data_IF_773605460267
#
_entry.id   IF_773605460267
#
_cell.length_a   1.000
_cell.length_b   1.000
_cell.length_c   1.000
_cell.angle_alpha   90.00
_cell.angle_beta   90.00
_cell.angle_gamma   90.00
#
_symmetry.space_group_name_H-M   'P 1'
#
loop_
_entity.id
_entity.type
_entity.pdbx_description
1 polymer ?
#
# COMPACT_ATOMS: atom_id res chain seq x y z
N UNK A 1 -4.11 23.34 19.13
CA UNK A 1 -5.33 22.58 17.93
C UNK A 1 -6.62 22.06 18.33
N UNK A 2 -7.53 22.24 17.79
CA UNK A 2 -8.86 21.82 17.63
C UNK A 2 -9.77 20.66 18.38
N UNK A 3 -8.54 19.74 18.11
CA UNK A 3 -9.15 18.49 19.01
C UNK A 3 -8.26 17.92 20.46
N UNK A 4 -7.34 19.06 20.63
CA UNK A 4 -6.44 19.09 21.55
C UNK A 4 -6.91 19.54 22.78
N UNK A 5 -6.48 18.93 24.08
CA UNK A 5 -7.17 19.22 25.39
C UNK A 5 -7.10 21.09 25.59
N UNK A 6 -7.24 21.17 26.43
CA UNK A 6 -7.38 23.21 26.48
C UNK A 6 -5.92 23.12 27.23
N UNK A 7 -4.96 24.34 26.94
CA UNK A 7 -3.80 24.10 27.30
C UNK A 7 -3.26 23.42 27.10
N UNK A 8 -3.12 22.53 26.28
CA UNK A 8 -2.26 21.24 25.45
C UNK A 8 -1.06 22.79 24.63
N UNK A 9 -0.36 22.37 24.99
CA UNK A 9 1.54 23.11 24.01
C UNK A 9 2.81 21.64 24.32
N UNK A 10 2.68 21.98 22.57
CA UNK A 10 4.14 20.87 22.03
C UNK A 10 5.50 21.87 22.76
N UNK A 11 6.34 20.87 23.68
CA UNK A 11 7.66 21.44 23.89
C UNK A 11 8.61 21.05 23.09
N UNK A 12 9.34 21.78 22.98
CA UNK A 12 10.27 22.22 21.98
C UNK A 12 11.43 20.50 21.72
N UNK A 13 11.65 19.98 23.28
CA UNK A 13 11.96 19.07 23.49
C UNK A 13 10.97 17.50 22.89
N UNK A 14 10.04 17.79 22.95
CA UNK A 14 9.08 16.52 22.57
C UNK A 14 8.75 16.76 20.79
N UNK A 15 8.68 18.02 20.30
CA UNK A 15 8.63 17.78 18.73
C UNK A 15 10.29 17.54 18.43
N UNK A 16 11.49 17.70 18.92
CA UNK A 16 12.37 16.65 18.22
C UNK A 16 12.34 15.16 18.70
N UNK A 17 11.98 14.98 19.34
CA UNK A 17 12.19 13.27 19.74
C UNK A 17 10.76 12.65 19.16
N UNK A 18 9.36 13.62 18.70
CA UNK A 18 8.60 12.51 17.94
C UNK A 18 9.32 13.16 16.41
N UNK A 19 9.31 13.92 15.82
CA UNK A 19 10.31 14.26 14.31
C UNK A 19 11.54 12.92 14.33
N UNK A 20 12.46 12.78 14.93
CA UNK A 20 13.54 11.79 15.67
C UNK A 20 12.49 10.33 15.58
N UNK A 21 11.86 9.88 16.30
CA UNK A 21 11.08 8.45 16.27
C UNK A 21 10.85 8.66 15.45
N UNK A 22 9.71 9.85 14.04
CA UNK A 22 9.06 9.28 12.92
C UNK A 22 10.28 9.32 11.95
N UNK A 23 11.36 9.85 11.87
CA UNK A 23 12.20 9.41 10.88
C UNK A 23 12.84 7.84 10.75
N UNK A 24 12.49 6.74 12.02
CA UNK A 24 12.72 5.79 12.05
C UNK A 24 11.57 5.04 11.88
N UNK A 25 10.54 5.42 12.05
CA UNK A 25 9.01 4.91 11.12
C UNK A 25 8.65 4.20 12.80
N UNK A 26 8.53 5.09 13.77
CA UNK A 26 7.50 4.47 14.51
C UNK A 26 6.36 5.24 15.20
N UNK A 27 5.73 5.57 13.39
CA UNK A 27 4.80 6.11 13.89
C UNK A 27 4.54 6.85 15.09
N UNK A 28 5.05 7.97 15.50
CA UNK A 28 5.25 8.56 17.14
C UNK A 28 3.95 9.65 16.99
N UNK A 29 2.84 9.83 17.89
CA UNK A 29 1.94 10.89 17.91
C UNK A 29 2.30 11.83 19.27
N UNK A 30 2.51 13.11 19.10
CA UNK A 30 1.90 13.99 20.32
C UNK A 30 1.22 13.84 20.74
N UNK A 31 -0.23 13.17 21.09
CA UNK A 31 -1.75 13.06 21.43
C UNK A 31 -1.96 11.55 21.01
N UNK A 32 -1.56 10.61 21.76
CA UNK A 32 -1.54 8.98 20.99
C UNK A 32 -3.01 8.54 21.30
N UNK A 33 -3.55 9.52 22.82
CA UNK A 33 -5.41 8.96 22.77
C UNK A 33 -6.35 10.08 22.13
N UNK A 34 -6.05 10.67 21.08
CA UNK A 34 -7.01 11.48 20.59
C UNK A 34 -7.68 11.47 20.28
N UNK A 35 -8.23 10.35 19.66
CA UNK A 35 -9.50 9.72 19.25
C UNK A 35 -10.27 8.95 19.96
N UNK A 36 -9.83 8.22 21.20
CA UNK A 36 -10.30 7.59 21.81
C UNK A 36 -11.76 7.18 22.57
N UNK A 37 -12.51 8.39 22.51
CA UNK A 37 -13.55 8.08 22.24
C UNK A 37 -14.48 8.00 20.76
N UNK A 38 -13.45 7.36 19.84
CA UNK A 38 -14.14 7.10 18.41
C UNK A 38 -14.47 5.41 18.55
N UNK A 39 -15.19 4.95 17.49
CA UNK A 39 -15.29 3.74 17.82
C UNK A 39 -14.46 2.75 17.40
N UNK A 40 -13.32 2.96 17.32
CA UNK A 40 -11.99 2.60 16.55
C UNK A 40 -10.73 3.76 16.56
N UNK A 41 -9.61 3.36 17.99
CA UNK A 41 -9.58 4.13 18.73
C UNK A 41 -7.90 4.75 18.20
N UNK A 42 -7.78 5.29 16.62
CA UNK A 42 -6.75 5.05 16.57
C UNK A 42 -6.24 6.72 15.95
N UNK A 43 -5.27 7.21 15.91
CA UNK A 43 -4.71 8.31 15.38
C UNK A 43 -4.72 8.55 13.94
N UNK A 44 -3.97 7.54 13.01
CA UNK A 44 -3.93 7.28 11.66
C UNK A 44 -3.68 5.74 12.32
N UNK A 45 -4.36 4.92 11.58
CA UNK A 45 -4.17 3.68 10.78
C UNK A 45 -3.29 3.37 9.65
N UNK A 46 -3.33 4.80 8.61
CA UNK A 46 -2.89 4.64 7.47
C UNK A 46 -1.30 3.82 7.79
N UNK A 47 -0.41 4.69 8.71
CA UNK A 47 0.47 4.07 9.21
C UNK A 47 1.24 3.07 9.49
N UNK A 48 0.62 1.96 9.82
CA UNK A 48 0.81 1.01 9.97
C UNK A 48 1.73 0.21 9.08
N UNK A 49 2.06 0.44 7.71
CA UNK A 49 1.93 -0.33 6.34
C UNK A 49 3.27 0.49 6.57
N UNK A 50 3.75 1.50 6.62
CA UNK A 50 4.53 2.54 6.36
C UNK A 50 6.17 1.62 6.37
N UNK A 51 6.23 1.33 7.70
CA UNK A 51 7.96 0.20 7.94
C UNK A 51 7.77 -0.64 7.01
N UNK A 52 6.43 -1.63 6.37
CA UNK A 52 6.88 -2.77 6.11
C UNK A 52 7.37 -2.42 4.37
N UNK A 53 6.67 -1.33 3.66
CA UNK A 53 6.62 -0.64 2.91
C UNK A 53 8.09 -0.51 2.48
N UNK A 54 8.40 0.26 3.21
CA UNK A 54 10.07 0.98 3.15
C UNK A 54 11.22 -0.43 3.19
N UNK A 55 10.74 -1.22 4.03
CA UNK A 55 12.02 -2.66 4.05
C UNK A 55 11.55 -3.18 2.74
N UNK A 56 10.65 -3.54 2.48
CA UNK A 56 10.12 -4.33 1.03
C UNK A 56 10.89 -3.55 -0.16
N UNK A 57 11.37 -2.11 -0.24
CA UNK A 57 11.36 -1.58 -1.17
C UNK A 57 13.30 -1.43 -0.67
N UNK A 58 14.25 -1.56 0.49
CA UNK A 58 15.14 -1.93 1.11
C UNK A 58 15.31 -3.02 0.18
N UNK A 59 14.77 -4.37 0.37
CA UNK A 59 14.79 -5.95 -0.20
C UNK A 59 14.60 -6.14 -1.78
N UNK A 60 14.15 -5.08 -2.48
CA UNK A 60 13.68 -4.74 -3.70
C UNK A 60 15.27 -4.04 -4.39
N UNK A 61 15.80 -3.15 -3.33
CA UNK A 61 17.13 -2.54 -4.33
C UNK A 61 18.49 -3.82 -3.66
N UNK A 62 18.47 -4.36 -2.60
CA UNK A 62 19.27 -5.44 -2.26
C UNK A 62 19.24 -7.05 -3.21
N UNK A 63 17.98 -6.64 -3.30
CA UNK A 63 17.69 -8.09 -4.76
C UNK A 63 18.13 -7.19 -6.26
N UNK A 64 18.15 -6.52 -6.26
CA UNK A 64 18.71 -5.26 -7.31
C UNK A 64 20.14 -5.46 -7.54
N UNK A 65 20.54 -5.69 -6.45
CA UNK A 65 22.00 -5.33 -6.60
C UNK A 65 22.69 -6.75 -6.38
N UNK A 66 22.35 -7.94 -5.92
CA UNK A 66 22.52 -9.57 -5.54
C UNK A 66 22.24 -10.46 -6.59
N UNK A 67 21.07 -10.12 -6.92
CA UNK A 67 20.53 -11.71 -7.96
C UNK A 67 20.03 -11.54 -9.43
N UNK A 68 20.41 -10.45 -10.71
CA UNK A 68 20.05 -10.14 -11.76
C UNK A 68 19.56 -11.32 -12.58
N UNK A 69 20.25 -12.49 -12.56
CA UNK A 69 19.90 -13.71 -13.38
C UNK A 69 18.70 -14.22 -12.86
N UNK A 70 18.40 -14.59 -11.52
CA UNK A 70 17.45 -15.68 -10.69
C UNK A 70 16.15 -15.12 -10.53
N UNK A 71 15.83 -13.98 -10.69
CA UNK A 71 14.81 -13.07 -9.94
C UNK A 71 13.08 -13.50 -10.68
N UNK A 72 13.67 -13.71 -12.05
CA UNK A 72 12.56 -14.14 -12.88
C UNK A 72 11.54 -15.53 -12.05
N UNK A 73 12.42 -16.53 -11.59
CA UNK A 73 12.28 -17.99 -10.78
C UNK A 73 12.73 -17.74 -9.14
N UNK A 74 13.40 -17.17 -8.66
CA UNK A 74 13.28 -16.71 -7.12
C UNK A 74 11.92 -16.05 -6.67
N UNK A 75 11.59 -14.61 -7.26
CA UNK A 75 10.78 -14.06 -6.96
C UNK A 75 9.11 -14.37 -6.46
N UNK A 76 8.78 -15.79 -7.70
CA UNK A 76 7.57 -16.01 -7.56
C UNK A 76 7.61 -17.61 -6.70
N UNK A 77 8.73 -18.57 -6.72
CA UNK A 77 9.05 -18.97 -5.01
C UNK A 77 9.15 -18.37 -4.06
N UNK A 78 9.74 -17.41 -3.37
CA UNK A 78 9.41 -16.72 -2.52
C UNK A 78 7.88 -15.98 -1.97
N UNK A 79 7.62 -15.70 -3.23
CA UNK A 79 6.08 -15.25 -3.27
C UNK A 79 5.25 -16.81 -2.58
N UNK A 80 5.32 -18.01 -3.35
CA UNK A 80 4.22 -19.10 -3.06
C UNK A 80 4.77 -19.86 -1.66
N UNK A 81 6.09 -19.31 -1.19
CA UNK A 81 6.53 -19.80 0.23
C UNK A 81 5.92 -19.39 1.04
N UNK A 82 5.57 -17.95 0.84
CA UNK A 82 5.16 -16.80 2.05
C UNK A 82 3.74 -16.91 1.76
N UNK A 83 2.99 -17.31 1.04
CA UNK A 83 1.39 -17.53 0.95
C UNK A 83 1.33 -19.13 1.76
N UNK A 84 1.85 -20.38 1.39
CA UNK A 84 1.77 -21.47 1.84
C UNK A 84 1.65 -20.98 3.56
N UNK A 85 2.99 -20.37 3.70
CA UNK A 85 3.07 -20.55 5.50
C UNK A 85 1.87 -19.70 5.60
N UNK A 86 1.55 -18.37 5.27
CA UNK A 86 0.30 -17.60 5.61
C UNK A 86 -0.77 -18.38 5.38
N UNK A 87 -1.22 -19.34 4.82
CA UNK A 87 -1.70 -20.52 4.53
C UNK A 87 -2.63 -21.38 5.71
N UNK A 88 -1.11 -22.14 5.92
CA UNK A 88 -0.88 -23.10 6.95
C UNK A 88 -1.32 -22.30 8.65
N UNK A 89 -0.73 -21.15 8.65
CA UNK A 89 -0.63 -20.29 9.91
C UNK A 89 -2.10 -20.04 9.93
N UNK A 90 -2.62 -19.76 9.30
CA UNK A 90 -4.32 -19.32 9.31
C UNK A 90 -5.22 -20.81 9.75
N UNK A 91 -5.11 -21.60 8.85
CA UNK A 91 -5.20 -23.13 8.99
C UNK A 91 -5.49 -23.69 10.10
N UNK A 92 -4.23 -23.28 10.66
CA UNK A 92 -3.71 -23.77 12.27
C UNK A 92 -4.14 -22.81 13.58
N UNK A 93 -4.62 -21.68 12.96
CA UNK A 93 -5.10 -20.52 14.21
C UNK A 93 -3.79 -19.61 14.83
N UNK A 94 -2.35 -20.10 13.89
CA UNK A 94 -1.19 -19.56 14.77
C UNK A 94 -1.21 -17.80 14.21
N UNK A 95 -0.98 -16.99 14.87
CA UNK A 95 -0.62 -15.77 15.22
C UNK A 95 0.88 -15.30 15.57
N UNK A 96 1.92 -15.36 14.78
CA UNK A 96 3.24 -15.18 15.43
C UNK A 96 3.26 -13.84 15.68
N UNK A 97 3.66 -13.37 17.03
CA UNK A 97 4.24 -12.29 17.34
C UNK A 97 5.56 -11.81 17.65
N UNK A 98 6.48 -12.64 17.68
CA UNK A 98 7.67 -12.75 17.60
C UNK A 98 7.87 -11.79 19.46
N UNK A 99 9.19 -11.77 19.94
CA UNK A 99 9.95 -11.12 20.45
C UNK A 99 9.59 -9.29 20.23
N UNK A 100 9.51 -8.95 21.29
CA UNK A 100 9.28 -7.38 20.97
C UNK A 100 10.49 -6.76 20.16
N UNK A 101 11.93 -6.47 20.46
CA UNK A 101 12.64 -5.80 19.87
C UNK A 101 13.05 -6.39 18.14
N UNK A 102 12.02 -7.77 17.51
CA UNK A 102 11.58 -7.73 16.35
C UNK A 102 10.89 -6.91 15.96
N UNK A 103 9.39 -6.58 16.57
CA UNK A 103 8.02 -5.88 16.09
C UNK A 103 9.21 -4.45 16.07
N UNK A 104 10.00 -4.27 16.94
CA UNK A 104 10.40 -2.68 16.77
C UNK A 104 11.08 -2.77 15.64
N UNK A 105 12.50 -3.60 14.93
CA UNK A 105 12.82 -3.64 13.71
C UNK A 105 11.77 -4.33 12.67
N UNK A 106 11.33 -5.00 12.49
CA UNK A 106 10.46 -5.59 11.07
C UNK A 106 9.33 -5.21 11.50
N UNK A 107 8.76 -4.95 12.57
CA UNK A 107 7.20 -4.84 12.59
C UNK A 107 6.56 -6.40 13.19
N UNK A 108 5.06 -6.52 13.48
CA UNK A 108 5.14 -7.43 14.19
C UNK A 108 4.58 -8.73 12.76
N UNK A 109 5.29 -9.60 13.14
CA UNK A 109 5.92 -10.35 12.49
C UNK A 109 4.44 -11.06 11.44
N UNK A 110 3.42 -11.23 11.43
CA UNK A 110 2.09 -11.94 11.07
C UNK A 110 1.64 -11.20 10.00
N UNK A 111 1.69 -9.46 10.56
CA UNK A 111 1.38 -8.56 9.60
C UNK A 111 2.34 -8.80 8.54
N UNK A 112 3.22 -9.42 8.08
CA UNK A 112 3.93 -9.38 7.04
C UNK A 112 3.65 -9.24 5.55
N UNK A 113 2.82 -11.05 6.75
CA UNK A 113 1.59 -11.75 5.44
C UNK A 113 0.76 -11.46 4.92
N UNK A 114 0.29 -10.01 5.00
CA UNK A 114 -0.60 -9.17 4.53
C UNK A 114 -0.10 -8.03 3.21
N UNK A 115 1.30 -7.51 3.82
CA UNK A 115 1.62 -6.73 3.05
C UNK A 115 3.00 -7.05 1.80
N UNK A 116 3.10 -8.24 2.50
CA UNK A 116 4.35 -8.61 1.45
C UNK A 116 3.90 -9.76 0.16
N UNK A 117 2.52 -10.29 0.11
CA UNK A 117 2.45 -11.22 -1.04
C UNK A 117 1.95 -10.22 -1.94
N UNK A 118 1.57 -8.74 -1.26
CA UNK A 118 0.87 -7.92 -2.18
C UNK A 118 1.98 -6.82 -3.27
N UNK A 119 3.34 -6.79 -2.60
CA UNK A 119 4.22 -6.45 -3.11
C UNK A 119 4.95 -7.80 -4.10
N UNK A 120 5.25 -8.69 -3.38
CA UNK A 120 5.18 -9.63 -4.54
C UNK A 120 4.60 -9.69 -5.95
N UNK A 121 3.42 -9.56 -5.79
CA UNK A 121 2.68 -10.39 -6.64
C UNK A 121 2.82 -8.92 -7.41
N UNK A 122 3.00 -7.63 -7.21
CA UNK A 122 3.43 -6.73 -8.07
C UNK A 122 4.68 -6.84 -9.08
N UNK A 123 5.74 -7.34 -8.26
CA UNK A 123 7.00 -7.52 -8.58
C UNK A 123 7.00 -8.95 -9.91
N UNK A 124 6.02 -9.75 -9.44
CA UNK A 124 6.50 -11.09 -10.52
C UNK A 124 5.40 -10.51 -11.55
N UNK A 125 4.47 -9.84 -11.17
CA UNK A 125 3.90 -8.80 -12.64
C UNK A 125 5.04 -7.90 -13.96
N UNK A 126 5.40 -7.01 -13.14
CA UNK A 126 6.99 -6.51 -13.46
C UNK A 126 7.71 -7.35 -14.40
N UNK A 127 8.27 -8.63 -13.60
CA UNK A 127 9.13 -8.89 -14.04
C UNK A 127 8.58 -10.21 -15.13
N UNK A 128 7.50 -10.64 -15.33
CA UNK A 128 7.03 -11.65 -16.23
C UNK A 128 5.76 -10.56 -17.17
N UNK A 129 6.24 -9.45 -17.66
CA UNK A 129 5.12 -8.38 -18.66
C UNK A 129 5.08 -8.81 -19.61
N UNK A 130 6.14 -9.50 -20.08
CA UNK A 130 6.37 -10.59 -21.70
C UNK A 130 5.47 -11.29 -21.67
N UNK A 131 4.94 -12.02 -20.63
CA UNK A 131 3.86 -13.05 -20.42
C UNK A 131 2.62 -13.17 -20.33
N UNK A 132 2.23 -12.12 -19.72
CA UNK A 132 1.07 -11.87 -18.86
C UNK A 132 0.07 -10.83 -19.53
N UNK A 133 -0.73 -11.82 -20.38
CA UNK A 133 -1.69 -11.21 -21.33
C UNK A 133 -2.84 -10.07 -20.45
N UNK A 134 -3.06 -8.88 -21.24
CA UNK A 134 -4.13 -8.18 -20.57
C UNK A 134 -5.51 -8.75 -20.99
N UNK A 135 -6.05 -9.14 -20.39
CA UNK A 135 -7.29 -10.26 -20.68
C UNK A 135 -8.34 -9.88 -19.74
N UNK A 136 -9.39 -8.64 -20.17
CA UNK A 136 -10.77 -8.38 -19.15
C UNK A 136 -11.73 -9.72 -18.81
N UNK A 137 -12.11 -10.50 -19.73
CA UNK A 137 -12.51 -12.06 -18.64
C UNK A 137 -11.53 -12.39 -17.48
N UNK A 138 -10.44 -12.98 -18.09
CA UNK A 138 -9.34 -13.11 -16.68
C UNK A 138 -9.70 -12.18 -15.82
N UNK A 139 -9.19 -10.94 -15.59
CA UNK A 139 -9.89 -9.76 -14.28
C UNK A 139 -11.47 -10.36 -14.17
N UNK A 140 -12.31 -10.40 -14.91
CA UNK A 140 -13.47 -10.52 -14.10
C UNK A 140 -13.48 -12.39 -13.41
N UNK A 141 -13.46 -13.21 -14.23
CA UNK A 141 -13.49 -14.20 -13.35
C UNK A 141 -12.16 -14.33 -12.05
N UNK A 142 -11.20 -13.49 -12.21
CA UNK A 142 -10.60 -13.25 -10.79
C UNK A 142 -11.12 -12.39 -9.87
N UNK A 143 -11.75 -11.77 -10.13
CA UNK A 143 -12.84 -10.28 -8.87
C UNK A 143 -14.24 -11.55 -8.86
N UNK A 144 -14.46 -12.17 -10.08
CA UNK A 144 -15.71 -13.36 -9.03
C UNK A 144 -14.93 -14.29 -8.36
N UNK A 145 -13.81 -14.72 -8.48
CA UNK A 145 -13.22 -15.85 -7.83
C UNK A 145 -13.11 -15.30 -6.26
N UNK A 146 -12.60 -14.11 -6.34
CA UNK A 146 -11.96 -13.42 -4.78
C UNK A 146 -14.05 -13.23 -4.27
N UNK A 147 -15.00 -12.66 -4.98
CA UNK A 147 -16.13 -12.15 -4.70
C UNK A 147 -16.61 -13.66 -3.84
N UNK A 148 -16.82 -14.67 -4.44
CA UNK A 148 -17.06 -16.25 -3.96
C UNK A 148 -16.35 -16.44 -3.12
N UNK A 149 -14.83 -16.61 -2.99
CA UNK A 149 -14.15 -17.20 -1.53
C UNK A 149 -14.64 -16.30 -0.54
N UNK A 150 -15.04 -15.46 -0.46
CA UNK A 150 -15.41 -14.20 0.16
C UNK A 150 -17.21 -14.72 0.83
N UNK A 151 -17.71 -14.99 0.04
CA UNK A 151 -19.01 -14.68 0.04
C UNK A 151 -19.55 -16.35 0.37
N UNK A 152 -19.26 -17.35 -0.44
CA UNK A 152 -19.45 -18.62 0.10
C UNK A 152 -18.45 -19.46 1.35
N UNK A 153 -16.94 -18.65 1.87
CA UNK A 153 -16.32 -19.22 2.32
C UNK A 153 -15.96 -18.93 3.87
N UNK A 154 -16.94 -17.39 3.73
CA UNK A 154 -17.59 -16.88 4.91
C UNK A 154 -15.88 -16.61 5.70
N UNK A 155 -16.32 -16.89 7.16
CA UNK A 155 -15.41 -17.11 8.50
C UNK A 155 -14.47 -18.38 8.19
N UNK A 156 -14.90 -19.36 7.52
CA UNK A 156 -14.13 -20.69 7.57
C UNK A 156 -12.85 -20.48 7.23
N UNK A 157 -12.03 -21.68 7.77
CA UNK A 157 -10.62 -21.72 7.08
C UNK A 157 -10.45 -21.49 5.48
N UNK A 158 -11.66 -22.92 5.22
CA UNK A 158 -11.42 -22.44 3.73
C UNK A 158 -11.75 -21.08 2.84
N UNK A 159 -12.09 -20.62 3.49
CA UNK A 159 -12.54 -18.62 2.99
C UNK A 159 -11.69 -17.87 2.97
N UNK A 160 -11.07 -17.61 3.85
CA UNK A 160 -9.87 -17.39 4.88
C UNK A 160 -8.43 -18.01 3.95
N UNK A 161 -8.02 -18.49 3.54
CA UNK A 161 -7.23 -19.78 2.40
C UNK A 161 -7.33 -19.01 1.22
N UNK A 162 -8.66 -19.47 0.81
CA UNK A 162 -8.89 -19.18 -0.67
C UNK A 162 -8.64 -17.00 -1.02
N UNK A 163 -9.53 -16.32 0.19
CA UNK A 163 -8.62 -15.12 0.28
C UNK A 163 -7.21 -15.26 -0.11
N UNK A 164 -6.35 -15.36 0.37
CA UNK A 164 -4.92 -15.39 0.72
C UNK A 164 -4.26 -15.73 -0.64
N UNK A 165 -4.76 -16.91 -1.21
CA UNK A 165 -4.51 -17.12 -2.64
C UNK A 165 -4.90 -16.19 -3.87
N UNK A 166 -5.98 -15.77 -3.35
CA UNK A 166 -6.59 -15.36 -4.94
C UNK A 166 -6.30 -13.28 -4.60
N UNK A 167 -6.90 -12.64 -3.78
CA UNK A 167 -6.45 -11.32 -3.40
C UNK A 167 -5.31 -10.61 -4.05
N UNK A 168 -4.31 -11.60 -3.76
CA UNK A 168 -2.96 -10.45 -3.97
C UNK A 168 -2.84 -10.58 -5.81
N UNK A 169 -3.10 -11.85 -6.00
CA UNK A 169 -2.41 -11.73 -7.70
C UNK A 169 -3.56 -10.85 -8.68
N UNK A 170 -5.05 -11.25 -7.92
CA UNK A 170 -5.89 -10.28 -8.50
C UNK A 170 -6.00 -8.97 -8.66
N UNK A 171 -5.97 -8.65 -6.66
CA UNK A 171 -5.45 -6.66 -6.87
C UNK A 171 -4.41 -6.48 -7.63
N UNK A 172 -3.24 -7.36 -8.22
CA UNK A 172 -2.00 -6.50 -8.24
C UNK A 172 -2.36 -6.33 -10.10
N UNK A 173 -3.02 -7.96 -10.38
CA UNK A 173 -3.68 -7.68 -12.15
C UNK A 173 -4.71 -6.72 -12.37
N UNK A 174 -5.33 -6.27 -11.61
CA UNK A 174 -6.43 -5.19 -11.61
C UNK A 174 -5.96 -3.76 -11.85
N UNK A 175 -4.69 -3.95 -10.88
CA UNK A 175 -4.25 -2.47 -10.96
C UNK A 175 -3.27 -2.47 -12.21
N UNK A 176 -2.68 -3.34 -12.55
CA UNK A 176 -2.10 -3.19 -13.76
C UNK A 176 -2.40 -2.98 -14.81
N UNK A 177 -3.73 -3.87 -15.18
CA UNK A 177 -5.20 -4.06 -16.30
C UNK A 177 -5.21 -2.03 -16.30
N UNK A 178 -5.68 -1.74 -14.83
CA UNK A 178 -6.57 -0.91 -15.33
C UNK A 178 -5.28 0.59 -15.55
N UNK A 179 -4.12 0.73 -14.46
CA UNK A 179 -3.23 1.00 -15.12
C UNK A 179 -2.69 1.97 -16.75
N UNK A 180 -2.56 0.72 -17.28
CA UNK A 180 -2.16 0.56 -18.31
C UNK A 180 -3.28 0.38 -19.57
N UNK A 181 -4.38 0.32 -19.11
CA UNK A 181 -5.51 0.20 -19.93
C UNK A 181 -5.85 1.43 -21.47
N UNK A 182 -5.79 0.92 -22.70
CA UNK A 182 -5.76 2.03 -23.79
C UNK A 182 -6.94 2.94 -23.84
N UNK A 183 -7.81 2.42 -22.69
CA UNK A 183 -9.38 3.72 -23.02
C UNK A 183 -8.87 4.60 -21.52
N UNK A 184 -8.65 4.11 -20.77
CA UNK A 184 -8.27 5.23 -19.78
C UNK A 184 -6.85 5.90 -19.68
N UNK A 185 -7.39 7.34 -19.90
CA UNK A 185 -6.01 8.27 -19.58
C UNK A 185 -4.86 8.66 -18.74
N UNK A 186 -5.03 7.54 -17.41
CA UNK A 186 -4.29 8.31 -16.85
C UNK A 186 -2.51 8.86 -16.35
N UNK A 187 -2.06 8.36 -17.38
CA UNK A 187 -0.61 8.91 -18.17
C UNK A 187 -0.53 10.35 -18.10
N UNK A 188 -1.77 11.57 -18.71
CA UNK A 188 -1.47 12.71 -18.47
C UNK A 188 -2.60 13.45 -17.19
N UNK A 189 -2.97 12.76 -16.04
CA UNK A 189 -3.35 12.90 -14.71
C UNK A 189 -1.79 12.95 -13.73
N UNK A 190 -0.82 12.48 -14.06
CA UNK A 190 0.64 12.41 -13.62
C UNK A 190 1.22 14.17 -13.44
N UNK A 191 0.94 14.86 -14.71
CA UNK A 191 1.34 15.87 -15.17
C UNK A 191 1.04 16.87 -13.92
N UNK A 192 -0.18 16.49 -13.40
CA UNK A 192 -0.37 17.38 -12.14
C UNK A 192 0.49 16.91 -11.21
N UNK A 193 1.05 15.99 -10.39
CA UNK A 193 1.17 15.51 -9.24
C UNK A 193 0.90 14.21 -9.15
N UNK A 194 1.70 13.81 -7.80
CA UNK A 194 1.15 12.56 -7.45
C UNK A 194 0.73 13.13 -5.86
N UNK A 195 -0.75 12.93 -5.85
CA UNK A 195 -1.84 13.25 -5.12
C UNK A 195 -1.86 12.26 -4.02
N UNK A 196 -1.28 10.81 -4.57
CA UNK A 196 -1.56 9.45 -3.69
C UNK A 196 -1.20 9.21 -2.49
N UNK A 197 0.11 9.98 -2.47
CA UNK A 197 0.62 9.71 -0.97
C UNK A 197 0.60 10.88 -0.02
N UNK A 198 -0.03 12.04 0.18
CA UNK A 198 -0.78 12.84 0.94
C UNK A 198 -2.05 12.39 0.99
N UNK A 199 -2.88 11.51 -0.04
CA UNK A 199 -4.15 11.50 0.34
C UNK A 199 -4.37 10.27 1.25
N UNK A 200 -3.68 9.29 0.74
CA UNK A 200 -3.01 7.84 2.30
C UNK A 200 -3.29 8.38 3.14
N UNK A 201 -2.28 9.45 3.52
CA UNK A 201 -1.61 9.94 4.65
C UNK A 201 -2.54 10.52 5.23
N UNK A 202 -3.57 11.52 4.62
CA UNK A 202 -4.72 12.52 5.67
C UNK A 202 -5.91 11.66 5.38
N UNK A 203 -6.06 10.79 4.81
CA UNK A 203 -7.19 9.74 4.69
C UNK A 203 -7.82 9.27 6.19
N UNK A 204 -7.09 8.34 6.65
CA UNK A 204 -7.54 8.29 8.27
C UNK A 204 -7.87 9.08 9.37
N UNK A 205 -6.97 10.38 9.54
CA UNK A 205 -7.06 11.84 10.28
C UNK A 205 -8.33 12.01 9.89
N UNK A 206 -8.43 12.73 8.53
CA UNK A 206 -9.69 13.15 8.29
C UNK A 206 -10.94 12.69 8.96
N UNK A 207 -10.95 11.16 8.52
CA UNK A 207 -12.09 10.16 8.59
C UNK A 207 -12.37 10.42 10.77
N UNK A 208 -10.98 10.08 11.35
CA UNK A 208 -11.44 10.33 12.30
C UNK A 208 -11.84 11.43 13.32
N UNK A 209 -11.28 13.05 12.41
CA UNK A 209 -11.69 13.93 12.67
C UNK A 209 -13.54 14.47 12.21
N UNK A 210 -13.41 13.61 11.54
CA UNK A 210 -15.02 13.77 10.77
C UNK A 210 -16.21 12.83 11.93
N UNK A 211 -15.89 11.41 12.42
CA UNK A 211 -16.55 10.90 13.33
C UNK A 211 -16.68 11.58 14.67
N UNK A 212 -15.17 12.21 15.23
CA UNK A 212 -15.34 12.79 16.20
C UNK A 212 -16.04 14.21 16.31
N UNK A 213 -16.50 14.57 15.43
CA UNK A 213 -17.27 15.91 15.08
C UNK A 213 -18.78 15.81 14.88
N UNK A 214 -18.85 15.03 13.48
CA UNK A 214 -20.12 14.79 12.91
C UNK A 214 -20.96 13.56 12.85
N UNK A 215 -21.99 13.89 13.13
CA UNK A 215 -22.83 12.13 13.20
C UNK A 215 -23.23 12.26 11.47
N UNK A 216 -22.77 12.13 10.31
CA UNK A 216 -22.62 12.47 8.80
C UNK A 216 -23.55 10.62 8.82
N UNK A 217 -24.58 10.72 7.85
CA UNK A 217 -25.33 9.89 7.21
C UNK A 217 -23.78 9.33 6.26
N UNK A 218 -23.69 7.48 6.32
CA UNK A 218 -22.65 7.03 5.57
C UNK A 218 -22.30 7.33 4.41
N UNK A 219 -23.44 7.72 3.30
CA UNK A 219 -22.76 8.23 1.99
C UNK A 219 -22.03 9.23 2.09
N UNK A 220 -22.85 10.32 2.70
CA UNK A 220 -22.37 11.78 2.96
C UNK A 220 -21.09 11.70 3.67
N UNK A 221 -20.46 10.86 5.12
CA UNK A 221 -19.22 10.75 5.01
C UNK A 221 -18.12 9.89 4.34
N UNK A 222 -18.46 9.25 3.30
CA UNK A 222 -17.58 8.76 2.63
C UNK A 222 -17.21 9.72 1.55
N UNK A 223 -18.48 10.30 0.85
CA UNK A 223 -18.20 11.31 -0.06
C UNK A 223 -17.44 12.34 0.71
N UNK A 224 -17.38 12.92 1.99
CA UNK A 224 -16.60 13.95 2.32
C UNK A 224 -15.12 13.71 2.70
N UNK A 225 -15.24 12.17 3.07
CA UNK A 225 -13.85 11.82 3.66
C UNK A 225 -13.32 11.94 2.39
N UNK A 226 -13.52 11.19 1.03
CA UNK A 226 -12.72 11.61 0.07
C UNK A 226 -12.52 12.59 -0.43
N UNK A 227 -13.47 13.66 -0.78
CA UNK A 227 -13.01 15.07 -1.31
C UNK A 227 -12.04 15.76 -0.61
N UNK A 228 -12.22 15.59 1.15
CA UNK A 228 -11.33 16.15 1.86
C UNK A 228 -9.69 15.46 1.90
N UNK A 229 -9.67 14.57 1.73
CA UNK A 229 -8.45 13.80 1.95
C UNK A 229 -7.87 14.04 0.33
N UNK A 230 -8.39 14.01 -0.80
CA UNK A 230 -8.21 14.18 -1.92
C UNK A 230 -7.52 15.77 -1.97
N UNK A 231 -8.34 16.48 -1.44
CA UNK A 231 -8.17 18.21 -1.44
C UNK A 231 -6.74 18.47 -0.09
N UNK A 232 -6.53 17.43 0.58
CA UNK A 232 -5.55 17.70 1.57
C UNK A 232 -4.40 16.58 0.68
N UNK A 233 -4.32 15.75 0.47
CA UNK A 233 -3.40 15.16 -0.91
C UNK A 233 -2.96 15.99 -1.40
N UNK A 234 -3.55 17.14 -2.39
CA UNK A 234 -3.73 18.41 -3.61
C UNK A 234 -2.89 18.92 -2.53
N UNK A 235 -3.20 19.62 -1.62
CA UNK A 235 -2.61 20.34 -0.62
C UNK A 235 -0.52 20.48 -0.15
N UNK A 236 -0.87 18.74 0.40
CA UNK A 236 0.37 18.37 0.73
C UNK A 236 1.46 18.09 -0.39
N UNK A 237 1.21 18.05 -1.53
CA UNK A 237 1.75 17.96 -2.69
C UNK A 237 2.32 19.03 -3.14
N UNK A 238 1.72 20.02 -3.48
CA UNK A 238 2.09 21.58 -3.63
C UNK A 238 2.70 22.16 -2.07
N UNK A 239 2.30 22.10 -1.10
CA UNK A 239 3.34 22.68 0.00
C UNK A 239 4.51 22.09 0.44
N UNK A 240 4.21 20.62 0.12
CA UNK A 240 5.53 19.69 0.82
C UNK A 240 5.87 18.91 -0.06
N UNK A 241 5.14 18.23 -0.78
CA UNK A 241 5.75 16.96 -1.74
C UNK A 241 7.13 17.59 -2.81
N UNK A 242 6.62 18.65 -3.38
CA UNK A 242 6.67 18.72 -4.42
C UNK A 242 8.22 19.46 -4.51
N UNK A 243 8.33 20.41 -3.22
CA UNK A 243 9.99 20.67 -3.17
C UNK A 243 10.88 19.95 -2.65
N UNK A 244 10.57 18.31 -2.96
CA UNK A 244 11.57 17.53 -2.56
C UNK A 244 11.72 16.28 -3.60
N UNK A 245 10.96 16.48 -4.63
CA UNK A 245 10.34 15.19 -5.49
C UNK A 245 10.94 15.76 -7.05
N UNK A 246 11.17 17.38 -6.99
CA UNK A 246 11.17 18.07 -8.22
C UNK A 246 12.68 18.19 -9.00
N UNK A 247 13.67 17.63 -8.24
CA UNK A 247 15.12 17.95 -8.06
C UNK A 247 15.27 16.64 -9.21
N UNK A 248 14.93 15.74 -9.80
CA UNK A 248 15.44 14.39 -10.33
C UNK A 248 15.20 13.81 -11.69
N UNK A 249 13.97 13.94 -12.36
CA UNK A 249 13.36 13.51 -13.59
C UNK A 249 13.50 13.82 -14.86
N UNK A 250 14.49 14.09 -15.22
CA UNK A 250 14.93 13.84 -16.90
C UNK A 250 14.01 12.53 -17.65
N UNK A 251 13.07 12.62 -17.77
CA UNK A 251 12.51 11.41 -18.25
C UNK A 251 13.68 10.74 -19.65
N UNK A 252 14.09 9.64 -19.24
CA UNK A 252 14.57 8.51 -19.73
C UNK A 252 13.84 8.49 -20.99
N UNK A 253 14.55 9.14 -22.58
CA UNK A 253 13.78 9.42 -23.46
C UNK A 253 14.27 7.80 -24.28
N UNK A 254 13.23 7.12 -24.28
CA UNK A 254 12.42 5.63 -24.72
C UNK A 254 13.18 6.00 -26.11
N UNK A 255 14.20 6.06 -26.80
CA UNK A 255 14.41 5.67 -27.82
C UNK A 255 13.58 4.01 -28.40
N UNK A 256 13.07 4.22 -29.57
CA UNK A 256 12.53 2.79 -29.51
C UNK A 256 13.81 2.09 -30.73
N UNK A 257 13.93 0.86 -30.23
CA UNK A 257 15.08 0.66 -31.15
C UNK A 257 14.16 0.09 -32.32
N UNK A 258 14.56 0.75 -33.26
CA UNK A 258 14.08 0.26 -34.49
C UNK A 258 15.02 -1.00 -34.85
N UNK A 259 14.20 -2.08 -34.52
CA UNK A 259 14.53 -3.40 -35.50
C UNK A 259 14.46 -3.50 -36.33
N UNK A 260 15.28 -3.61 -37.44
CA UNK A 260 15.38 -3.78 -38.79
C UNK A 260 14.62 -4.97 -39.33
N UNK A 261 13.20 -4.63 -40.49
CA UNK A 261 12.93 -5.35 -40.88
C UNK A 261 13.90 -6.37 -41.90
N UNK A 262 13.35 -7.96 -41.60
CA UNK A 262 13.89 -8.48 -42.67
C UNK A 262 13.99 -8.12 -44.23
N UNK A 263 15.09 -7.69 -45.01
CA UNK A 263 15.23 -7.54 -46.33
C UNK A 263 14.11 -9.12 -46.92
N UNK A 264 12.87 -8.91 -47.52
CA UNK A 264 12.53 -9.90 -48.19
C UNK A 264 12.76 -9.76 -49.49
N UNK A 265 13.36 -11.04 -50.32
CA UNK A 265 14.09 -11.45 -51.16
C UNK A 265 13.80 -10.82 -52.75
#
# INVERSE_FOLDING_TARGET
>A
PFFAPAGYALGAGEVVRILGANLLLANAFPLPDLFSANPVPAVNGALWSIKFEFLCYLGLALLGLAALGIRRIAVPLIYAGVVAIWCWLDATGRRPGGPGFVADIIGFPYLWFWVLPNFLAGMIVYLHRDRIPRSTPALFVGLIACFAAFHLGGQDVAGIVASHLLVPPVLAYLVFWFAFHPGIRLARTARYGDFSYGTYLYAYVIQQMLVATLDLPFPVFVAASMLLALAAGVASWWLVERHFLDHGRKPAEHSPKKEGAPAQP
#
